data_IF_866048976151
#
_entry.id   IF_866048976151
#
_cell.length_a   1.000
_cell.length_b   1.000
_cell.length_c   1.000
_cell.angle_alpha   90.00
_cell.angle_beta   90.00
_cell.angle_gamma   90.00
#
_symmetry.space_group_name_H-M   'P 1'
#
loop_
_entity.id
_entity.type
_entity.pdbx_description
1 polymer ?
#
# COMPACT_ATOMS: atom_id res chain seq x y z
N UNK A 1 5.28 35.93 22.21
CA UNK A 1 4.81 34.67 22.17
C UNK A 1 4.35 34.42 21.09
N UNK A 2 5.12 33.84 20.32
CA UNK A 2 4.96 32.84 19.14
C UNK A 2 5.83 31.49 18.72
N UNK A 3 4.95 30.29 19.24
CA UNK A 3 5.48 28.99 19.14
C UNK A 3 3.71 28.47 18.55
N UNK A 4 3.93 28.50 16.92
CA UNK A 4 3.88 26.80 16.51
C UNK A 4 3.90 26.60 15.45
N UNK A 5 4.33 27.75 14.65
CA UNK A 5 4.68 27.60 12.86
C UNK A 5 5.50 26.54 12.33
N UNK A 6 6.26 26.51 14.01
CA UNK A 6 7.90 25.48 13.64
C UNK A 6 7.14 24.15 13.52
N UNK A 7 6.19 23.66 13.93
CA UNK A 7 5.89 22.15 13.95
C UNK A 7 5.46 21.81 12.59
N UNK A 8 4.53 22.60 12.11
CA UNK A 8 4.37 22.03 10.27
C UNK A 8 4.77 21.74 9.48
N UNK A 9 6.02 22.61 9.68
CA UNK A 9 7.11 22.24 8.36
C UNK A 9 7.92 20.97 9.12
N UNK A 10 8.16 20.65 10.37
CA UNK A 10 8.96 19.68 10.63
C UNK A 10 7.92 18.51 9.77
N UNK A 11 6.94 18.38 10.09
CA UNK A 11 5.72 17.41 9.46
C UNK A 11 6.30 17.07 8.00
N UNK A 12 6.23 17.78 7.30
CA UNK A 12 6.69 18.10 5.63
C UNK A 12 7.63 17.66 5.23
N UNK A 13 8.13 17.85 5.55
CA UNK A 13 9.98 17.78 5.81
C UNK A 13 10.55 16.13 6.46
N UNK A 14 9.80 16.49 7.50
CA UNK A 14 9.60 14.72 8.30
C UNK A 14 8.63 13.73 7.64
N UNK A 15 7.99 13.80 6.53
CA UNK A 15 7.37 13.05 5.74
C UNK A 15 8.28 12.92 4.65
N UNK A 16 9.26 13.91 4.08
CA UNK A 16 9.79 13.57 2.77
C UNK A 16 11.14 12.87 3.45
N UNK A 17 11.49 13.53 4.39
CA UNK A 17 12.95 12.84 5.67
C UNK A 17 12.65 11.90 5.93
N UNK A 18 11.23 11.12 6.19
CA UNK A 18 10.63 9.86 6.78
C UNK A 18 10.78 8.59 5.92
N UNK A 19 11.15 9.28 4.65
CA UNK A 19 11.56 8.28 3.26
C UNK A 19 12.92 8.25 3.35
N UNK A 20 13.78 8.33 4.17
CA UNK A 20 14.85 8.46 3.96
C UNK A 20 15.87 7.49 5.24
N UNK A 21 15.21 7.59 6.42
CA UNK A 21 15.43 6.92 7.83
C UNK A 21 14.62 5.67 8.04
N UNK A 22 14.53 4.61 7.09
CA UNK A 22 13.61 3.26 7.47
C UNK A 22 14.29 2.37 9.09
N UNK A 23 14.64 3.45 10.14
CA UNK A 23 14.52 2.81 11.36
C UNK A 23 13.96 3.28 12.67
N UNK A 24 12.90 2.30 12.86
CA UNK A 24 12.41 2.86 14.45
C UNK A 24 11.14 3.44 14.15
N UNK A 25 9.87 2.98 13.28
CA UNK A 25 8.80 3.47 13.83
C UNK A 25 7.49 2.82 13.75
N UNK A 26 5.94 3.17 14.52
CA UNK A 26 5.19 2.21 14.31
C UNK A 26 4.53 1.67 13.14
N UNK A 27 4.43 0.98 12.45
CA UNK A 27 4.13 0.65 10.66
C UNK A 27 3.20 1.78 10.77
N UNK A 28 3.42 2.60 9.73
CA UNK A 28 2.13 3.96 9.53
C UNK A 28 2.29 3.25 7.99
N UNK A 29 1.10 3.16 8.04
CA UNK A 29 0.49 2.75 6.43
C UNK A 29 0.78 3.56 5.57
N UNK A 30 1.54 2.74 4.91
CA UNK A 30 2.10 3.14 3.48
C UNK A 30 0.98 4.14 2.79
N UNK A 31 1.20 5.25 2.26
CA UNK A 31 0.14 6.29 1.42
C UNK A 31 0.39 5.96 0.29
N UNK A 32 -0.67 5.56 -0.47
CA UNK A 32 -1.09 5.46 -1.84
C UNK A 32 -2.03 6.61 -2.12
N UNK A 33 -1.64 6.90 -3.17
CA UNK A 33 -2.54 7.70 -4.61
C UNK A 33 -2.66 6.71 -5.36
N UNK A 34 -4.03 6.95 -6.47
CA UNK A 34 -4.82 6.80 -7.05
C UNK A 34 -5.19 4.59 -6.74
N UNK A 35 -5.69 5.01 -5.47
CA UNK A 35 -5.80 3.30 -4.91
C UNK A 35 -7.10 3.21 -5.23
N UNK A 36 -7.35 1.37 -5.14
CA UNK A 36 -8.56 0.94 -5.52
C UNK A 36 -8.31 -0.38 -4.23
N UNK A 37 -9.57 -0.04 -3.61
CA UNK A 37 -9.64 -1.29 -2.53
C UNK A 37 -10.63 -2.32 -3.00
N UNK A 38 -10.69 -3.52 -2.39
CA UNK A 38 -11.34 -4.55 -2.89
C UNK A 38 -11.30 -5.32 -1.87
N UNK A 39 -12.78 -5.72 -1.00
CA UNK A 39 -12.88 -6.29 -0.06
C UNK A 39 -13.15 -7.47 -0.42
N UNK A 40 -12.23 -8.21 0.57
CA UNK A 40 -12.14 -9.69 0.59
C UNK A 40 -13.11 -10.51 1.42
N UNK A 41 -13.49 -9.93 2.34
CA UNK A 41 -14.74 -9.99 2.81
C UNK A 41 -15.89 -9.67 3.62
N UNK A 42 -17.12 -9.80 3.29
CA UNK A 42 -18.43 -9.36 3.31
C UNK A 42 -18.41 -7.78 4.35
N UNK A 43 -17.51 -8.28 5.46
CA UNK A 43 -17.76 -6.53 6.15
C UNK A 43 -16.34 -5.91 6.10
N UNK A 44 -15.71 -6.06 5.09
CA UNK A 44 -14.68 -5.40 4.14
C UNK A 44 -13.47 -5.61 5.34
N UNK A 45 -13.42 -6.56 6.49
CA UNK A 45 -12.52 -6.60 7.44
C UNK A 45 -10.98 -6.95 6.81
N UNK A 46 -10.50 -8.06 5.68
CA UNK A 46 -9.97 -8.26 5.08
C UNK A 46 -10.16 -7.82 3.55
N UNK A 47 -9.52 -6.81 2.98
CA UNK A 47 -8.78 -6.40 1.96
C UNK A 47 -8.03 -6.50 1.18
N UNK A 48 -8.00 -6.41 -0.04
CA UNK A 48 -6.17 -6.15 -1.18
C UNK A 48 -6.44 -4.36 -1.65
N UNK A 49 -5.51 -4.21 -1.81
CA UNK A 49 -5.58 -2.84 -2.35
C UNK A 49 -4.34 -2.67 -3.23
N UNK A 50 -4.01 -1.71 -4.09
CA UNK A 50 -3.57 -1.50 -5.06
C UNK A 50 -3.34 0.22 -5.53
N UNK A 51 -2.57 0.77 -5.42
CA UNK A 51 -2.38 1.75 -5.59
C UNK A 51 -0.47 2.44 -5.89
N UNK A 52 -0.21 3.60 -6.13
CA UNK A 52 0.73 3.97 -6.37
C UNK A 52 1.09 4.62 -4.85
N UNK A 53 2.44 3.63 -4.25
CA UNK A 53 3.30 4.28 -2.95
C UNK A 53 3.58 5.54 -3.88
N UNK A 54 3.52 6.19 -2.77
CA UNK A 54 4.45 7.55 -3.13
C UNK A 54 5.36 8.17 -2.09
N UNK A 55 6.89 8.20 -2.95
CA UNK A 55 8.29 8.02 -2.41
C UNK A 55 9.07 8.09 -3.47
N UNK A 56 10.73 8.55 -3.05
CA UNK A 56 11.52 8.51 -4.21
C UNK A 56 12.37 6.91 -4.35
N UNK A 57 12.20 5.80 -5.16
CA UNK A 57 11.27 6.21 -6.10
C UNK A 57 10.05 5.76 -5.75
N UNK A 58 8.71 6.63 -6.09
CA UNK A 58 7.07 5.77 -6.47
C UNK A 58 7.03 4.31 -7.26
N UNK A 59 6.23 3.49 -7.27
CA UNK A 59 5.76 2.42 -7.19
C UNK A 59 4.85 1.99 -6.87
N UNK A 60 3.91 0.56 -8.05
CA UNK A 60 2.65 0.18 -8.03
C UNK A 60 3.08 -0.08 -6.68
N UNK A 61 2.40 -0.26 -5.78
CA UNK A 61 2.50 -1.38 -4.72
C UNK A 61 1.01 -2.21 -4.19
N UNK A 62 1.03 -3.37 -4.31
CA UNK A 62 -0.20 -4.23 -4.03
C UNK A 62 0.14 -4.39 -2.34
N UNK A 63 -1.29 -4.50 -2.16
CA UNK A 63 -1.28 -4.72 -0.18
C UNK A 63 -2.44 -5.42 0.06
N UNK A 64 -2.27 -6.70 1.01
CA UNK A 64 -3.47 -7.20 1.36
C UNK A 64 -3.53 -6.80 3.00
N UNK A 65 -4.34 -6.24 3.24
CA UNK A 65 -4.49 -5.55 4.75
C UNK A 65 -5.69 -6.32 5.73
N UNK A 66 -5.81 -5.91 7.00
CA UNK A 66 -6.87 -6.16 7.30
C UNK A 66 -7.32 -4.85 8.56
N UNK A 67 -8.59 -4.97 9.41
CA UNK A 67 -8.77 -3.88 10.01
C UNK A 67 -8.34 -3.90 10.98
N UNK A 68 -6.77 -4.16 11.59
CA UNK A 68 -6.37 -4.35 12.86
C UNK A 68 -5.28 -3.46 12.56
N UNK A 69 -4.82 -2.64 10.99
CA UNK A 69 -4.09 -2.58 10.51
C UNK A 69 -2.30 -2.85 10.03
N UNK A 70 -2.55 -4.39 10.32
CA UNK A 70 -1.63 -5.62 9.50
C UNK A 70 -1.80 -5.01 8.15
N UNK A 71 -0.72 -5.17 7.37
CA UNK A 71 -0.83 -4.62 5.99
C UNK A 71 0.48 -5.85 5.52
N UNK A 72 0.05 -6.61 4.34
CA UNK A 72 1.60 -6.97 3.82
C UNK A 72 1.71 -6.84 2.22
N UNK A 73 2.67 -6.00 2.08
CA UNK A 73 3.17 -6.03 0.68
C UNK A 73 3.68 -6.39 -0.11
N UNK A 74 3.58 -6.42 -1.59
CA UNK A 74 3.46 -7.84 -2.60
C UNK A 74 4.29 -6.71 -3.67
N UNK A 75 5.34 -7.51 -3.94
CA UNK A 75 5.27 -7.01 -5.53
C UNK A 75 4.51 -7.55 -6.29
N UNK A 76 4.79 -7.28 -8.15
CA UNK A 76 3.60 -7.96 -8.93
C UNK A 76 4.37 -9.32 -9.15
N UNK A 77 5.56 -9.52 -8.91
CA UNK A 77 6.52 -10.67 -9.20
C UNK A 77 6.41 -12.02 -8.41
N UNK A 78 6.12 -11.55 -6.68
CA UNK A 78 5.15 -12.09 -5.58
C UNK A 78 4.08 -12.67 -5.74
N UNK A 79 3.08 -11.38 -6.12
CA UNK A 79 1.68 -11.78 -6.70
C UNK A 79 1.39 -12.54 -7.45
N UNK A 80 2.36 -12.83 -8.40
CA UNK A 80 2.17 -13.61 -9.85
C UNK A 80 2.34 -14.83 -9.04
N UNK A 81 3.69 -15.31 -8.49
CA UNK A 81 3.93 -16.48 -7.67
C UNK A 81 3.22 -16.98 -6.60
N UNK A 82 2.47 -16.46 -5.94
CA UNK A 82 1.71 -16.70 -4.89
C UNK A 82 0.21 -17.07 -5.85
N UNK A 83 -0.08 -16.51 -7.26
CA UNK A 83 -1.00 -16.93 -8.08
C UNK A 83 -0.70 -18.12 -8.52
N UNK A 84 0.01 -18.31 -9.05
CA UNK A 84 0.61 -20.06 -10.05
C UNK A 84 0.59 -20.80 -8.78
N UNK A 85 0.70 -20.74 -7.23
CA UNK A 85 0.53 -21.77 -6.34
C UNK A 85 -0.73 -21.92 -5.95
N UNK A 86 -1.85 -21.17 -6.19
CA UNK A 86 -3.00 -21.37 -6.27
C UNK A 86 -3.93 -22.76 -5.78
N UNK A 87 -3.39 -23.38 -6.97
CA UNK A 87 -3.96 -24.77 -6.89
C UNK A 87 -3.46 -25.94 -5.89
N UNK A 88 -1.87 -26.02 -5.50
CA UNK A 88 -1.55 -26.56 -4.73
C UNK A 88 -1.84 -26.00 -3.50
N UNK A 89 -1.73 -24.58 -3.13
CA UNK A 89 -2.20 -24.28 -1.69
C UNK A 89 -3.83 -24.94 -1.59
N UNK A 90 -5.14 -24.81 -2.27
CA UNK A 90 -6.50 -25.15 -2.54
C UNK A 90 -6.53 -26.65 -2.01
N UNK A 91 -5.38 -27.44 -3.11
CA UNK A 91 -5.65 -29.13 -2.74
C UNK A 91 -4.87 -29.43 -1.80
N UNK A 92 -4.03 -28.59 -0.74
CA UNK A 92 -3.38 -28.92 0.45
C UNK A 92 -4.52 -28.78 1.83
N UNK A 93 -5.03 -27.45 1.39
CA UNK A 93 -6.67 -26.81 2.33
C UNK A 93 -7.44 -27.57 2.19
N UNK A 94 -8.23 -28.69 1.58
CA UNK A 94 -8.79 -29.39 0.97
C UNK A 94 -8.40 -30.89 1.48
N UNK A 95 -7.36 -31.17 1.51
CA UNK A 95 -6.92 -32.33 2.33
C UNK A 95 -6.37 -32.28 3.58
N UNK A 96 -6.51 -31.53 3.85
CA UNK A 96 -5.60 -30.87 5.51
C UNK A 96 -4.45 -31.47 5.44
N UNK A 97 -3.58 -31.26 4.30
CA UNK A 97 -2.39 -31.62 4.48
C UNK A 97 -1.37 -30.40 5.25
N UNK A 98 -0.77 -30.55 6.50
CA UNK A 98 -0.02 -29.81 7.54
C UNK A 98 0.91 -30.13 6.28
N UNK A 99 1.69 -29.54 5.18
CA UNK A 99 2.63 -29.83 4.88
C UNK A 99 3.72 -28.72 5.14
N UNK A 100 4.95 -29.04 4.56
CA UNK A 100 6.39 -27.72 4.80
C UNK A 100 5.59 -26.52 3.83
N UNK A 101 5.82 -25.14 4.24
CA UNK A 101 5.51 -24.09 3.71
C UNK A 101 5.80 -23.81 2.42
N UNK A 102 5.19 -23.59 1.73
CA UNK A 102 5.20 -22.67 0.24
C UNK A 102 5.85 -21.45 0.54
N UNK A 103 7.39 -21.49 -0.07
CA UNK A 103 7.70 -20.31 0.06
C UNK A 103 7.77 -19.52 -1.15
N UNK A 104 7.25 -17.84 -2.09
CA UNK A 104 7.27 -17.12 -3.16
C UNK A 104 7.78 -15.53 -2.52
N UNK A 105 9.06 -15.66 -3.21
CA UNK A 105 10.13 -14.76 -2.80
C UNK A 105 10.18 -14.34 -1.73
N UNK A 106 9.93 -13.35 -0.79
CA UNK A 106 10.18 -13.22 0.61
C UNK A 106 8.44 -13.54 1.47
N UNK A 107 7.50 -13.72 0.69
CA UNK A 107 6.33 -14.47 1.16
C UNK A 107 6.28 -16.17 1.55
N UNK A 108 6.11 -16.26 2.73
CA UNK A 108 5.66 -17.78 3.47
C UNK A 108 4.11 -17.86 3.09
N UNK A 109 3.89 -19.38 3.24
CA UNK A 109 2.44 -20.00 3.01
C UNK A 109 2.91 -20.98 3.55
N UNK A 110 1.59 -20.72 4.67
CA UNK A 110 1.32 -21.96 5.49
C UNK A 110 -0.16 -22.00 5.75
N UNK A 111 0.12 -23.31 6.43
CA UNK A 111 -1.35 -23.70 6.69
C UNK A 111 -1.77 -24.11 8.47
N UNK A 112 -2.76 -23.29 8.79
CA UNK A 112 -3.20 -23.92 9.80
C UNK A 112 -4.84 -24.06 10.36
N UNK A 113 -5.51 -24.35 11.55
CA UNK A 113 -6.82 -25.00 12.10
C UNK A 113 -6.79 -23.98 13.04
N UNK A 114 -8.48 -23.02 13.22
CA UNK A 114 -8.76 -22.83 14.72
C UNK A 114 -9.96 -23.11 14.41
N UNK A 115 -10.78 -24.03 15.69
CA UNK A 115 -12.15 -24.06 15.34
C UNK A 115 -12.29 -25.02 14.80
N UNK A 116 -11.81 -25.69 14.06
CA UNK A 116 -12.24 -26.56 12.95
C UNK A 116 -12.03 -26.30 11.50
N UNK A 117 -11.74 -24.48 11.51
CA UNK A 117 -11.93 -24.01 10.06
C UNK A 117 -10.47 -23.62 9.70
N UNK A 118 -9.81 -24.41 8.49
CA UNK A 118 -8.73 -23.91 8.03
C UNK A 118 -8.47 -22.81 7.58
N UNK A 119 -7.29 -22.68 7.89
CA UNK A 119 -6.84 -21.36 7.22
C UNK A 119 -5.17 -21.36 6.21
N UNK A 120 -5.35 -20.29 5.73
CA UNK A 120 -4.16 -20.35 4.76
C UNK A 120 -3.25 -18.68 5.56
N UNK A 121 -2.18 -18.56 6.00
CA UNK A 121 -1.29 -18.09 7.12
C UNK A 121 -0.31 -17.60 5.93
N UNK A 122 -0.43 -16.22 5.58
CA UNK A 122 0.72 -15.52 4.77
C UNK A 122 1.67 -14.76 5.74
N UNK A 123 3.10 -14.95 5.84
CA UNK A 123 3.94 -14.67 6.48
C UNK A 123 4.89 -14.01 5.45
N UNK A 124 5.02 -11.99 5.97
CA UNK A 124 6.35 -11.71 5.81
C UNK A 124 7.08 -12.06 6.77
N UNK A 125 8.43 -11.13 6.70
CA UNK A 125 9.33 -10.64 8.08
C UNK A 125 8.82 -10.34 9.19
N UNK A 126 7.56 -9.07 8.91
CA UNK A 126 7.04 -8.83 10.18
C UNK A 126 5.95 -8.49 10.28
N UNK A 127 4.90 -9.25 9.03
CA UNK A 127 3.53 -9.48 8.94
C UNK A 127 2.74 -10.90 8.87
N UNK A 128 2.05 -11.08 10.04
CA UNK A 128 1.44 -12.53 9.64
C UNK A 128 -0.27 -12.05 9.52
N UNK A 129 -0.57 -12.46 7.73
CA UNK A 129 -1.83 -12.47 8.04
C UNK A 129 -2.85 -13.98 7.68
N UNK A 130 -3.95 -14.06 8.58
CA UNK A 130 -4.41 -15.36 8.75
C UNK A 130 -5.78 -15.08 7.70
N UNK A 131 -6.11 -16.14 6.81
CA UNK A 131 -7.45 -15.83 6.18
C UNK A 131 -8.26 -17.49 6.18
N UNK A 132 -9.52 -17.56 5.97
CA UNK A 132 -10.25 -18.72 5.70
C UNK A 132 -9.73 -18.85 3.92
N UNK A 133 -10.17 -20.22 3.54
CA UNK A 133 -9.68 -20.98 2.00
C UNK A 133 -10.80 -19.65 1.56
N UNK A 134 -12.45 -19.52 1.55
CA UNK A 134 -12.89 -18.36 0.96
C UNK A 134 -12.50 -17.02 0.63
N UNK A 135 -11.75 -16.54 1.66
CA UNK A 135 -11.06 -15.19 1.57
C UNK A 135 -10.25 -15.60 0.94
N UNK A 136 -9.11 -16.32 0.66
CA UNK A 136 -7.88 -16.72 0.09
C UNK A 136 -8.39 -16.53 -1.48
N UNK A 137 -9.69 -17.48 -1.87
CA UNK A 137 -10.06 -17.86 -2.96
C UNK A 137 -10.66 -16.44 -3.68
N UNK A 138 -11.30 -15.76 -2.89
CA UNK A 138 -11.68 -14.62 -3.36
C UNK A 138 -10.59 -13.32 -3.92
N UNK A 139 -9.65 -13.13 -3.07
CA UNK A 139 -8.50 -12.65 -3.47
C UNK A 139 -7.78 -13.02 -4.64
N UNK A 140 -7.78 -14.43 -5.00
CA UNK A 140 -6.89 -15.06 -6.13
C UNK A 140 -7.67 -14.94 -7.06
N UNK A 141 -9.29 -15.11 -7.11
CA UNK A 141 -10.28 -14.59 -8.33
C UNK A 141 -9.55 -13.15 -8.80
N UNK A 142 -9.20 -11.95 -8.00
CA UNK A 142 -8.90 -10.92 -8.30
C UNK A 142 -8.00 -10.50 -9.22
N UNK A 143 -7.08 -12.06 -9.41
CA UNK A 143 -5.69 -11.93 -10.33
C UNK A 143 -5.76 -10.71 -11.65
N UNK A 144 -6.82 -10.65 -12.13
CA UNK A 144 -7.03 -10.17 -13.52
C UNK A 144 -7.47 -8.44 -13.51
N UNK A 145 -8.35 -8.36 -12.31
CA UNK A 145 -8.24 -7.03 -12.11
C UNK A 145 -6.76 -6.19 -11.82
N UNK A 146 -6.26 -7.17 -11.25
CA UNK A 146 -5.04 -6.44 -10.33
C UNK A 146 -3.79 -6.46 -11.49
N UNK A 147 -3.96 -7.16 -12.45
CA UNK A 147 -2.86 -7.22 -13.48
C UNK A 147 -3.22 -5.89 -14.43
N UNK A 148 -4.87 -5.51 -15.20
CA UNK A 148 -5.11 -4.68 -15.84
C UNK A 148 -4.97 -3.16 -15.10
N UNK A 149 -5.24 -3.37 -13.55
CA UNK A 149 -5.03 -1.93 -12.86
C UNK A 149 -3.55 -2.24 -12.33
N UNK A 150 -2.52 -3.15 -12.27
CA UNK A 150 -1.10 -2.34 -12.21
C UNK A 150 -0.91 -1.90 -13.30
N UNK A 151 -0.85 -2.62 -14.72
CA UNK A 151 -0.78 -2.00 -15.82
C UNK A 151 -1.18 -0.34 -16.28
N UNK A 152 -1.96 -0.37 -16.00
CA UNK A 152 -2.44 1.27 -15.76
C UNK A 152 -2.05 2.17 -14.79
N UNK A 153 -1.66 1.54 -13.37
CA UNK A 153 -1.04 2.56 -12.38
C UNK A 153 0.65 2.83 -13.18
N UNK A 154 1.46 1.69 -13.37
CA UNK A 154 2.63 1.71 -13.97
C UNK A 154 3.07 2.98 -14.82
N UNK A 155 2.40 2.81 -15.79
CA UNK A 155 1.82 3.96 -17.23
C UNK A 155 2.10 5.35 -16.21
N UNK A 156 1.42 5.71 -15.39
CA UNK A 156 1.41 7.22 -14.34
C UNK A 156 2.39 7.03 -13.53
N UNK A 157 3.22 5.91 -13.05
CA UNK A 157 4.72 6.40 -12.24
C UNK A 157 5.34 7.39 -12.48
N UNK A 158 6.06 7.49 -13.60
CA UNK A 158 6.98 8.72 -13.94
C UNK A 158 6.53 9.92 -13.82
N UNK A 159 5.40 10.20 -13.79
CA UNK A 159 4.43 11.27 -14.01
C UNK A 159 4.24 11.52 -12.84
N UNK A 160 3.93 10.51 -11.85
CA UNK A 160 3.96 10.78 -10.04
C UNK A 160 4.81 10.98 -10.03
N UNK A 161 6.10 10.61 -10.38
CA UNK A 161 7.29 10.64 -9.36
C UNK A 161 7.81 12.36 -9.32
N UNK A 162 7.59 12.92 -11.18
CA UNK A 162 8.02 14.40 -11.27
C UNK A 162 7.08 15.40 -10.73
N UNK A 163 5.71 14.89 -10.45
CA UNK A 163 4.77 15.53 -9.52
C UNK A 163 5.28 15.84 -8.26
N UNK A 164 5.61 14.43 -7.68
CA UNK A 164 5.93 14.76 -6.40
C UNK A 164 7.49 15.64 -5.90
N UNK A 165 8.09 15.48 -6.94
CA UNK A 165 9.68 16.43 -6.91
C UNK A 165 9.01 17.65 -7.07
N UNK A 166 8.20 18.25 -8.01
CA UNK A 166 7.78 19.43 -7.98
C UNK A 166 7.06 20.24 -6.71
N UNK A 167 6.10 19.35 -6.19
CA UNK A 167 5.18 20.04 -5.34
C UNK A 167 6.45 20.05 -3.97
N UNK A 168 7.75 19.19 -3.79
CA UNK A 168 8.58 18.96 -2.78
C UNK A 168 9.42 20.30 -2.98
N UNK A 169 9.66 20.40 -4.04
CA UNK A 169 10.38 21.49 -3.98
C UNK A 169 9.87 23.09 -3.70
N UNK A 170 8.73 23.11 -4.50
CA UNK A 170 7.72 24.48 -4.10
C UNK A 170 7.71 24.70 -2.57
N UNK A 171 7.33 23.61 -1.83
CA UNK A 171 6.90 23.06 -0.43
C UNK A 171 8.26 23.90 0.23
N UNK A 172 9.33 23.47 0.09
CA UNK A 172 10.91 23.78 0.50
C UNK A 172 11.16 24.71 -0.23
N UNK A 173 10.86 25.84 -0.48
CA UNK A 173 11.03 27.29 -0.87
C UNK A 173 10.24 28.31 0.06
N UNK A 174 8.85 27.74 0.26
CA UNK A 174 8.18 28.72 0.68
C UNK A 174 7.25 27.99 2.17
N UNK A 175 7.78 27.79 2.99
CA UNK A 175 8.15 27.26 4.21
C UNK A 175 7.02 27.60 4.79
N UNK A 176 6.21 28.64 5.09
CA UNK A 176 5.21 29.51 5.77
C UNK A 176 3.82 29.23 5.15
N UNK A 177 3.55 28.95 3.82
CA UNK A 177 2.66 28.62 3.49
C UNK A 177 2.51 27.63 2.19
N UNK A 178 3.10 26.50 1.91
CA UNK A 178 3.52 25.37 1.28
C UNK A 178 2.21 25.03 0.41
N UNK A 179 0.79 25.11 0.79
CA UNK A 179 0.08 24.89 0.14
C UNK A 179 -0.55 25.98 -0.61
N UNK A 180 -0.47 26.92 -0.17
CA UNK A 180 -0.88 27.99 -0.98
C UNK A 180 -0.40 28.24 -2.38
N UNK A 181 1.37 28.33 -1.61
CA UNK A 181 2.37 28.17 -2.73
C UNK A 181 1.94 26.92 -3.92
N UNK A 182 1.93 25.92 -3.74
CA UNK A 182 1.28 24.82 -4.84
C UNK A 182 -0.11 25.35 -5.17
N UNK A 183 -1.24 25.60 -5.16
CA UNK A 183 -2.12 26.07 -5.57
C UNK A 183 -1.99 27.39 -6.50
N UNK A 184 -0.95 27.73 -5.95
CA UNK A 184 -0.60 29.27 -7.30
C UNK A 184 0.51 28.70 -7.95
N UNK A 185 0.99 27.73 -8.06
CA UNK A 185 2.11 27.34 -9.09
C UNK A 185 1.16 27.33 -10.48
N UNK A 186 1.96 27.56 -11.21
CA UNK A 186 1.43 26.72 -12.76
C UNK A 186 1.74 24.85 -12.93
N UNK A 187 2.36 24.38 -11.74
CA UNK A 187 2.76 23.06 -11.69
C UNK A 187 1.28 22.44 -10.90
N UNK A 188 0.43 23.09 -10.39
CA UNK A 188 -1.20 22.41 -9.85
C UNK A 188 -1.70 22.58 -11.04
N UNK A 189 -2.95 21.43 -11.19
CA UNK A 189 -3.80 21.64 -11.74
C UNK A 189 -5.23 20.96 -11.03
N UNK A 190 -5.89 21.64 -10.75
CA UNK A 190 -6.63 21.03 -9.86
C UNK A 190 -8.21 19.96 -10.82
N UNK A 191 -8.22 20.25 -11.89
CA UNK A 191 -8.72 19.47 -12.98
C UNK A 191 -7.92 18.05 -13.24
N UNK A 192 -6.82 17.74 -12.35
CA UNK A 192 -6.26 16.41 -12.73
C UNK A 192 -6.11 15.82 -11.37
N UNK A 193 -6.40 14.45 -11.27
CA UNK A 193 -6.64 13.47 -10.13
C UNK A 193 -5.61 13.26 -9.26
N UNK A 194 -4.30 13.53 -10.39
CA UNK A 194 -2.65 12.84 -9.43
C UNK A 194 -2.42 14.22 -8.29
N UNK A 195 -2.86 15.27 -9.30
CA UNK A 195 -2.53 16.63 -8.44
C UNK A 195 -3.45 16.89 -7.46
N UNK A 196 -4.65 16.41 -7.44
CA UNK A 196 -5.45 16.48 -6.67
C UNK A 196 -5.26 15.70 -5.08
N UNK A 197 -5.04 14.37 -5.45
CA UNK A 197 -4.37 13.20 -4.43
C UNK A 197 -3.62 13.75 -3.80
N UNK A 198 -2.05 14.08 -4.65
CA UNK A 198 -0.97 14.49 -3.70
C UNK A 198 -1.17 15.58 -3.05
N UNK A 199 -1.76 16.38 -3.68
CA UNK A 199 -2.53 17.63 -2.86
C UNK A 199 -3.19 17.72 -1.07
N UNK A 200 -3.96 16.67 -1.49
CA UNK A 200 -4.40 15.76 0.00
C UNK A 200 -3.31 15.55 0.87
N UNK A 201 -2.56 14.73 0.34
CA UNK A 201 -1.98 13.94 1.27
C UNK A 201 -1.03 14.89 1.76
N UNK A 202 -0.21 16.36 1.22
CA UNK A 202 -0.01 16.81 2.09
C UNK A 202 -0.92 17.93 3.72
N UNK A 203 -2.09 17.83 3.07
CA UNK A 203 -3.27 18.30 4.06
C UNK A 203 -3.94 17.61 5.06
N UNK A 204 -4.16 16.05 4.63
CA UNK A 204 -4.65 15.02 5.69
C UNK A 204 -4.04 14.45 6.18
N UNK A 205 -2.49 15.12 6.79
CA UNK A 205 -2.14 14.69 8.01
C UNK A 205 -3.06 14.81 8.97
N UNK A 206 -3.83 14.42 10.15
CA UNK A 206 -4.39 14.76 11.21
C UNK A 206 -3.46 15.69 11.99
N UNK A 207 -3.82 16.58 12.56
CA UNK A 207 -2.81 17.57 13.50
C UNK A 207 -2.98 16.72 14.93
#
# INVERSE_FOLDING_TARGET
>A
MNLPLCLILLDFLTILNCFCDLSVLPTRRAVRILGRRYALTATGYKYLDIGINVGPPSYVEIAIGDHRGNELSLSLETWKGLYEQRWDIQDRLCKDVRGRPITVGPLTVRFSAMNDTKLVCLDSSDVRLMMTESTFLTMINLDHCIELTYAQLDRVVDKVEAKVAQFSNIASAETKDASNAIRASEFFNGNHIIDCELFALVFDTPM
#
